data_IF_826580608378
#
_entry.id   IF_826580608378
#
_cell.length_a   1.000
_cell.length_b   1.000
_cell.length_c   1.000
_cell.angle_alpha   90.00
_cell.angle_beta   90.00
_cell.angle_gamma   90.00
#
_symmetry.space_group_name_H-M   'P 1'
#
loop_
_entity.id
_entity.type
_entity.pdbx_description
1 polymer ?
#
# COMPACT_ATOMS: atom_id res chain seq x y z
N UNK A 1 26.34 12.24 -33.26
CA UNK A 1 26.30 11.60 -32.28
C UNK A 1 24.79 12.81 -31.33
N UNK A 2 24.27 12.25 -30.97
CA UNK A 2 23.32 13.52 -30.18
C UNK A 2 22.45 12.93 -28.90
N UNK A 3 22.69 13.53 -28.12
CA UNK A 3 22.37 13.21 -26.90
C UNK A 3 20.93 12.07 -26.54
N UNK A 4 20.92 10.87 -25.86
CA UNK A 4 20.00 10.87 -25.10
C UNK A 4 18.90 11.44 -24.32
N UNK A 5 17.56 11.28 -24.71
CA UNK A 5 16.93 12.01 -24.21
C UNK A 5 16.07 11.51 -22.68
N UNK A 6 16.58 11.63 -22.04
CA UNK A 6 16.84 11.05 -20.53
C UNK A 6 15.27 10.86 -19.87
N UNK A 7 14.83 9.19 -19.74
CA UNK A 7 13.78 8.93 -19.51
C UNK A 7 13.39 9.44 -18.32
N UNK A 8 14.37 9.98 -17.04
CA UNK A 8 14.07 11.10 -16.00
C UNK A 8 13.59 12.14 -15.75
N UNK A 9 14.00 13.10 -17.44
CA UNK A 9 13.47 14.05 -17.58
C UNK A 9 11.63 14.41 -17.88
N UNK A 10 11.18 13.10 -17.70
CA UNK A 10 9.73 12.79 -18.52
C UNK A 10 9.52 12.87 -17.29
N UNK A 11 9.50 11.71 -16.41
CA UNK A 11 9.45 11.39 -14.77
C UNK A 11 9.38 12.92 -14.17
N UNK A 12 10.85 13.79 -14.35
CA UNK A 12 10.45 14.99 -13.19
C UNK A 12 9.82 15.73 -13.67
N UNK A 13 9.44 16.12 -14.93
CA UNK A 13 7.99 17.05 -15.03
C UNK A 13 7.12 17.30 -14.56
N UNK A 14 6.71 15.55 -14.07
CA UNK A 14 5.51 15.34 -13.17
C UNK A 14 5.74 15.62 -11.94
N UNK A 15 7.09 15.92 -11.17
CA UNK A 15 7.32 16.46 -10.00
C UNK A 15 7.52 17.60 -9.41
N UNK A 16 7.54 18.65 -10.64
CA UNK A 16 7.35 19.83 -10.54
C UNK A 16 6.78 21.11 -10.20
N UNK A 17 5.41 20.37 -10.13
CA UNK A 17 4.23 21.02 -9.67
C UNK A 17 3.59 20.07 -8.72
N UNK A 18 3.19 20.96 -7.62
CA UNK A 18 1.92 21.85 -7.06
C UNK A 18 2.26 22.11 -5.75
N UNK A 19 1.76 23.72 -5.92
CA UNK A 19 1.66 24.73 -5.18
C UNK A 19 0.59 24.56 -3.77
N UNK A 20 0.70 24.83 -2.88
CA UNK A 20 0.08 24.50 -2.03
C UNK A 20 -1.61 25.38 -2.01
N UNK A 21 -2.60 24.20 -2.11
CA UNK A 21 -3.78 23.91 -2.15
C UNK A 21 -4.87 22.87 -2.41
N UNK A 22 -5.69 22.14 -1.54
CA UNK A 22 -6.47 20.90 -1.91
C UNK A 22 -6.21 19.92 -2.31
N UNK A 23 -4.98 19.50 -1.32
CA UNK A 23 -4.55 17.78 -1.78
C UNK A 23 -5.65 16.56 -1.84
N UNK A 24 -6.25 16.63 -0.54
CA UNK A 24 -7.30 15.73 -0.67
C UNK A 24 -8.13 15.33 -1.85
N UNK A 25 -9.04 15.66 -2.19
CA UNK A 25 -9.32 15.76 -3.42
C UNK A 25 -8.96 15.45 -4.87
N UNK A 26 -7.59 15.84 -4.64
CA UNK A 26 -6.65 15.48 -5.78
C UNK A 26 -5.86 14.19 -5.78
N UNK A 27 -5.85 13.63 -4.46
CA UNK A 27 -5.24 12.50 -4.03
C UNK A 27 -6.55 11.74 -4.43
N UNK A 28 -7.91 11.48 -4.07
CA UNK A 28 -8.73 10.74 -4.38
C UNK A 28 -9.03 10.50 -6.07
N UNK A 29 -8.74 11.71 -6.92
CA UNK A 29 -9.06 11.63 -7.66
C UNK A 29 -7.89 10.82 -8.52
N UNK A 30 -6.16 10.87 -8.39
CA UNK A 30 -5.10 10.39 -8.36
C UNK A 30 -5.48 8.54 -8.80
N UNK A 31 -5.87 7.98 -6.95
CA UNK A 31 -6.07 7.10 -6.60
C UNK A 31 -7.41 6.37 -7.67
N UNK A 32 -8.19 6.92 -7.70
CA UNK A 32 -9.52 6.43 -8.36
C UNK A 32 -9.08 6.19 -9.89
N UNK A 33 -8.39 6.91 -10.40
CA UNK A 33 -7.76 6.48 -12.31
C UNK A 33 -7.86 5.24 -11.69
N UNK A 34 -8.34 4.49 -12.22
CA UNK A 34 -8.78 3.05 -12.53
C UNK A 34 -9.11 1.90 -11.07
N UNK A 35 -9.12 2.84 -10.22
CA UNK A 35 -9.43 2.13 -9.09
C UNK A 35 -10.67 1.69 -8.09
N UNK A 36 -11.07 1.39 -7.16
CA UNK A 36 -12.02 0.70 -6.66
C UNK A 36 -12.19 1.66 -5.26
N UNK A 37 -13.19 2.57 -4.95
CA UNK A 37 -13.63 2.82 -3.78
C UNK A 37 -14.35 2.53 -2.94
N UNK A 38 -13.86 1.85 -1.80
CA UNK A 38 -14.55 0.69 -0.62
C UNK A 38 -15.01 1.46 0.25
N UNK A 39 -15.92 1.30 1.25
CA UNK A 39 -16.56 1.68 1.98
C UNK A 39 -15.72 1.29 3.37
N UNK A 40 -16.07 2.32 4.47
CA UNK A 40 -15.71 1.74 5.50
C UNK A 40 -16.13 0.53 5.90
N UNK A 41 -17.52 0.35 6.06
CA UNK A 41 -18.37 -0.73 6.40
C UNK A 41 -17.91 -1.82 5.85
N UNK A 42 -17.50 -2.08 4.58
CA UNK A 42 -17.03 -3.42 4.07
C UNK A 42 -15.79 -3.77 4.36
N UNK A 43 -14.74 -2.60 4.46
CA UNK A 43 -13.41 -3.16 5.06
C UNK A 43 -13.35 -3.38 6.80
N UNK A 44 -14.07 -2.91 7.21
CA UNK A 44 -13.96 -3.81 8.61
C UNK A 44 -15.21 -4.77 8.67
N UNK A 45 -16.24 -5.09 7.73
CA UNK A 45 -16.80 -6.37 7.53
C UNK A 45 -15.77 -7.58 7.01
N UNK A 46 -14.95 -7.32 5.98
CA UNK A 46 -13.86 -7.81 5.20
C UNK A 46 -12.87 -8.89 6.28
N UNK A 47 -11.93 -7.75 7.76
CA UNK A 47 -10.93 -7.88 8.49
C UNK A 47 -11.50 -8.49 9.58
N UNK A 48 -12.77 -8.43 9.86
CA UNK A 48 -13.69 -8.56 10.79
C UNK A 48 -13.25 -7.73 12.07
N UNK A 49 -13.19 -6.40 12.00
CA UNK A 49 -12.90 -5.29 12.88
C UNK A 49 -12.19 -5.19 13.16
N UNK A 50 -11.14 -5.37 11.67
CA UNK A 50 -9.35 -5.20 12.14
C UNK A 50 -9.10 -5.88 13.42
N UNK A 51 -9.16 -7.24 13.22
CA UNK A 51 -8.91 -8.16 14.19
C UNK A 51 -7.50 -8.45 14.45
N UNK A 52 -6.90 -8.29 15.66
CA UNK A 52 -5.43 -8.23 15.75
C UNK A 52 -4.85 -9.95 15.00
N UNK A 53 -5.44 -10.46 15.50
CA UNK A 53 -5.28 -12.76 15.23
C UNK A 53 -5.29 -12.43 13.42
N UNK A 54 -5.57 -11.51 12.48
CA UNK A 54 -5.49 -11.16 11.23
C UNK A 54 -4.21 -10.21 10.57
N UNK A 55 -3.64 -9.82 11.21
CA UNK A 55 -2.56 -8.93 11.04
C UNK A 55 -1.31 -9.70 10.68
N UNK A 56 -0.96 -9.13 9.87
CA UNK A 56 0.24 -9.66 8.55
C UNK A 56 0.93 -9.17 8.92
N UNK A 57 1.54 -7.55 9.67
CA UNK A 57 2.74 -7.09 10.05
C UNK A 57 2.22 -5.34 10.78
N UNK A 58 3.06 -4.75 10.88
CA UNK A 58 3.55 -3.39 11.32
C UNK A 58 4.80 -2.92 11.05
N UNK A 59 4.52 -1.75 10.36
CA UNK A 59 6.01 -1.04 10.74
C UNK A 59 5.76 0.25 10.29
N UNK A 60 6.63 1.43 9.86
CA UNK A 60 6.50 3.23 10.32
C UNK A 60 5.11 3.27 9.52
N UNK A 61 4.65 2.73 8.51
CA UNK A 61 3.35 3.09 7.71
C UNK A 61 1.89 2.61 8.40
N UNK A 62 1.81 1.91 9.08
CA UNK A 62 0.58 1.53 9.99
C UNK A 62 0.43 -0.35 9.76
N UNK A 63 -0.27 -0.62 10.58
CA UNK A 63 -0.93 -1.98 10.24
C UNK A 63 -1.58 -2.54 9.36
N UNK A 64 -1.32 -3.68 8.70
CA UNK A 64 -1.76 -4.59 7.85
C UNK A 64 -2.00 -5.96 8.25
N UNK A 65 -3.87 -6.12 7.74
CA UNK A 65 -4.38 -6.97 7.92
C UNK A 65 -4.83 -8.09 6.50
N UNK A 66 -5.43 -9.01 7.39
CA UNK A 66 -5.48 -9.95 6.09
C UNK A 66 -7.17 -9.88 6.31
N UNK A 67 -7.93 -9.59 5.33
CA UNK A 67 -9.41 -9.67 4.86
C UNK A 67 -9.69 -10.65 4.14
N UNK A 68 -11.67 -10.97 3.86
CA UNK A 68 -11.92 -11.61 2.73
C UNK A 68 -13.20 -10.48 2.41
N UNK A 69 -13.29 -10.24 1.45
CA UNK A 69 -14.67 -9.54 0.69
C UNK A 69 -15.85 -10.55 0.09
N UNK A 70 -16.87 -9.80 0.23
CA UNK A 70 -18.39 -10.77 0.63
C UNK A 70 -18.51 -11.63 -1.42
N UNK A 71 -17.30 -10.92 -2.06
CA UNK A 71 -17.09 -11.75 -3.27
C UNK A 71 -16.09 -12.97 -3.32
N UNK A 72 -15.46 -13.10 -2.10
CA UNK A 72 -14.60 -14.33 -1.78
C UNK A 72 -13.23 -13.83 -1.72
N UNK A 73 -12.64 -12.35 -2.63
CA UNK A 73 -11.44 -12.50 -2.78
C UNK A 73 -10.95 -11.91 -1.36
N UNK A 74 -9.42 -12.69 -1.55
CA UNK A 74 -8.96 -12.31 -0.07
C UNK A 74 -7.66 -10.71 -0.75
N UNK A 75 -7.75 -9.97 0.99
CA UNK A 75 -7.06 -8.98 0.41
C UNK A 75 -6.29 -8.24 1.54
N UNK A 76 -5.00 -7.65 1.22
CA UNK A 76 -4.29 -7.14 2.40
C UNK A 76 -5.10 -5.54 2.80
N UNK A 77 -5.28 -5.45 4.07
CA UNK A 77 -5.92 -3.56 4.39
C UNK A 77 -4.74 -3.25 4.61
N UNK A 78 -3.94 -2.24 4.41
CA UNK A 78 -3.00 -1.62 4.94
C UNK A 78 -3.64 -0.28 5.31
N UNK A 79 -4.02 -0.38 6.86
CA UNK A 79 -3.73 1.19 7.80
C UNK A 79 -2.75 2.18 7.57
N UNK A 80 -2.84 2.98 6.98
CA UNK A 80 -2.07 4.25 7.23
C UNK A 80 -1.60 4.71 8.76
N UNK A 81 -0.68 4.37 9.50
CA UNK A 81 -0.29 6.07 10.44
C UNK A 81 -0.74 6.83 10.24
N UNK A 82 -1.70 7.86 11.27
CA UNK A 82 -1.62 9.19 11.51
C UNK A 82 -0.43 10.20 12.58
N UNK A 83 0.35 9.12 12.62
CA UNK A 83 1.57 9.97 14.01
C UNK A 83 2.89 10.75 12.99
N UNK A 84 2.36 10.81 11.78
CA UNK A 84 3.22 12.36 11.18
C UNK A 84 2.85 12.75 10.27
N UNK A 85 2.70 13.95 9.51
CA UNK A 85 3.24 14.81 8.65
C UNK A 85 3.74 13.92 7.39
N UNK A 86 4.17 13.10 7.81
CA UNK A 86 4.63 11.43 6.47
C UNK A 86 3.14 11.14 6.29
N UNK A 87 2.61 10.19 6.81
CA UNK A 87 2.13 9.19 6.47
C UNK A 87 1.03 9.75 4.97
N UNK A 88 0.41 11.38 5.04
CA UNK A 88 -0.05 12.24 3.94
C UNK A 88 0.49 11.56 2.82
N UNK A 89 2.08 12.37 2.97
CA UNK A 89 2.95 12.12 1.73
C UNK A 89 3.46 10.70 1.24
N UNK A 90 2.95 9.87 2.24
CA UNK A 90 3.58 8.24 2.37
C UNK A 90 2.20 7.73 1.37
N UNK A 91 1.14 7.74 1.76
CA UNK A 91 -0.29 7.60 1.09
C UNK A 91 -0.31 8.44 -0.30
N UNK A 92 0.44 9.29 -0.17
CA UNK A 92 0.22 10.34 -1.90
C UNK A 92 1.78 9.37 -2.63
N UNK A 93 2.80 9.33 -2.12
CA UNK A 93 3.67 8.28 -2.91
C UNK A 93 2.97 7.00 -3.21
N UNK A 94 2.82 6.08 -2.67
CA UNK A 94 2.16 4.86 -2.85
C UNK A 94 0.93 4.67 -4.03
N UNK A 95 -0.25 6.05 -3.60
CA UNK A 95 -0.88 6.08 -4.62
C UNK A 95 -0.71 6.40 -5.71
N UNK A 96 0.26 7.37 -5.90
CA UNK A 96 0.66 7.80 -7.10
C UNK A 96 1.52 7.00 -8.02
N UNK A 97 2.35 6.15 -7.25
CA UNK A 97 2.70 5.25 -7.97
C UNK A 97 1.97 3.82 -8.22
N UNK A 98 1.34 3.18 -7.08
CA UNK A 98 0.83 2.16 -7.85
C UNK A 98 -0.50 2.28 -8.73
N UNK A 99 -1.01 3.56 -8.69
CA UNK A 99 -2.47 4.13 -10.03
C UNK A 99 -1.91 3.66 -11.31
N UNK A 100 0.00 3.27 -10.96
CA UNK A 100 0.21 3.40 -12.81
C UNK A 100 1.13 1.97 -13.01
N UNK A 101 1.26 1.37 -12.06
CA UNK A 101 2.06 0.02 -12.36
C UNK A 101 1.09 -1.20 -11.82
N UNK A 102 0.80 -1.85 -12.79
CA UNK A 102 0.49 -3.24 -13.00
C UNK A 102 1.38 -4.16 -13.32
N UNK A 103 2.44 -4.86 -13.19
CA UNK A 103 3.26 -5.93 -12.93
C UNK A 103 3.08 -6.94 -12.30
N UNK A 104 3.12 -8.31 -13.05
CA UNK A 104 3.15 -9.56 -12.77
C UNK A 104 4.42 -9.73 -11.10
N UNK A 105 5.30 -8.90 -10.89
CA UNK A 105 6.20 -8.75 -9.88
C UNK A 105 5.84 -7.93 -9.05
N UNK A 106 4.55 -6.70 -8.73
CA UNK A 106 4.04 -5.78 -7.91
C UNK A 106 2.91 -6.40 -7.50
N UNK A 107 2.80 -6.51 -6.18
CA UNK A 107 1.35 -6.86 -5.69
C UNK A 107 0.44 -5.59 -6.06
N UNK A 108 -1.18 -6.24 -6.45
CA UNK A 108 -1.95 -5.02 -7.26
C UNK A 108 -2.63 -4.33 -5.68
N UNK A 109 -2.69 -3.25 -6.15
CA UNK A 109 -3.51 -2.51 -5.65
C UNK A 109 -5.33 -2.69 -5.98
N UNK A 110 -6.37 -2.76 -5.26
CA UNK A 110 -7.33 -2.75 -5.88
C UNK A 110 -8.18 -1.90 -5.62
N UNK A 111 -7.90 -1.11 -4.42
CA UNK A 111 -8.71 0.07 -4.14
C UNK A 111 -8.18 1.39 -2.81
N UNK A 112 -8.86 1.70 -2.30
CA UNK A 112 -8.80 2.65 -1.26
C UNK A 112 -10.06 2.74 -0.66
N UNK A 113 -9.99 3.30 0.71
CA UNK A 113 -10.82 3.79 1.54
C UNK A 113 -10.55 5.33 2.23
N UNK A 114 -11.24 5.86 2.47
CA UNK A 114 -11.32 7.27 3.22
C UNK A 114 -12.63 7.42 3.51
N UNK A 115 -12.41 7.28 5.31
CA UNK A 115 -13.53 7.50 6.24
C UNK A 115 -12.46 8.64 7.66
N UNK A 116 -13.28 10.16 7.44
CA UNK A 116 -13.13 11.23 8.21
C UNK A 116 -10.91 10.72 7.80
N UNK A 117 -10.49 10.71 8.75
CA UNK A 117 -9.08 10.59 9.32
C UNK A 117 -8.43 9.29 8.88
N UNK A 118 -9.12 8.51 8.94
CA UNK A 118 -8.46 6.82 8.31
C UNK A 118 -8.43 7.37 6.88
N UNK A 119 -7.36 6.38 6.32
CA UNK A 119 -6.73 6.19 5.18
C UNK A 119 -6.25 4.72 5.12
N UNK A 120 -6.84 3.91 3.81
CA UNK A 120 -6.98 3.21 3.91
C UNK A 120 -6.49 2.62 2.56
N UNK A 121 -5.38 1.42 2.28
CA UNK A 121 -5.05 0.92 1.22
C UNK A 121 -5.62 -0.37 1.31
N UNK A 122 -6.06 -0.86 -0.06
CA UNK A 122 -6.83 -2.64 -0.49
C UNK A 122 -6.31 -3.19 -1.75
N UNK A 123 -4.89 -3.96 -1.49
CA UNK A 123 -4.01 -5.24 -1.85
C UNK A 123 -4.61 -6.67 -2.11
N UNK A 124 -4.05 -6.94 -3.16
CA UNK A 124 -4.23 -8.57 -3.32
C UNK A 124 -3.61 -8.91 -2.32
N UNK A 125 -4.29 -9.93 -1.94
CA UNK A 125 -3.49 -10.84 -0.45
C UNK A 125 -2.34 -11.76 -1.25
N UNK A 126 -1.23 -11.76 -1.02
CA UNK A 126 -0.16 -13.14 -1.50
C UNK A 126 0.25 -14.08 -0.38
N UNK A 127 -0.02 -15.29 -0.56
CA UNK A 127 0.33 -16.03 0.75
C UNK A 127 1.79 -16.66 1.02
N UNK A 128 2.22 -16.09 -0.21
CA UNK A 128 4.09 -16.59 0.39
C UNK A 128 4.51 -15.54 1.15
N UNK A 129 4.19 -15.47 2.19
CA UNK A 129 4.64 -14.29 3.46
C UNK A 129 5.08 -13.25 2.72
N UNK A 130 6.19 -12.34 3.77
CA UNK A 130 7.32 -11.47 3.28
C UNK A 130 8.25 -12.24 3.03
N UNK A 131 9.37 -11.62 2.13
CA UNK A 131 10.42 -11.85 1.51
C UNK A 131 11.37 -12.46 2.74
N UNK A 132 11.38 -11.34 3.72
CA UNK A 132 12.06 -11.36 5.06
C UNK A 132 11.86 -12.56 5.84
N UNK A 133 10.65 -13.17 5.94
CA UNK A 133 10.69 -14.64 6.34
C UNK A 133 11.20 -15.64 5.60
N UNK A 134 11.23 -15.75 4.40
CA UNK A 134 11.77 -16.43 3.27
C UNK A 134 13.49 -16.37 3.63
N UNK A 135 14.01 -15.44 3.67
CA UNK A 135 15.52 -14.79 3.75
C UNK A 135 15.93 -15.10 5.17
N UNK A 136 14.97 -14.89 6.30
CA UNK A 136 15.42 -15.17 7.76
C UNK A 136 14.54 -16.21 8.63
N UNK A 137 14.11 -17.38 7.85
CA UNK A 137 13.52 -18.14 8.99
C UNK A 137 14.42 -19.42 8.80
N UNK A 138 14.99 -18.79 9.90
CA UNK A 138 15.85 -20.06 11.17
C UNK A 138 16.85 -21.00 10.26
N UNK A 139 18.07 -20.50 9.66
CA UNK A 139 19.71 -21.22 10.09
C UNK A 139 19.59 -21.44 11.48
N UNK A 140 19.13 -22.23 12.24
CA UNK A 140 19.35 -23.03 13.19
C UNK A 140 19.82 -23.94 12.78
N UNK A 141 21.19 -23.69 12.79
CA UNK A 141 22.34 -24.69 12.92
C UNK A 141 22.74 -24.55 14.54
N UNK A 142 22.60 -24.46 15.76
CA UNK A 142 24.16 -24.15 16.82
C UNK A 142 25.26 -24.75 16.51
N UNK A 143 26.00 -23.89 16.23
CA UNK A 143 27.40 -24.66 16.11
C UNK A 143 27.99 -24.50 17.60
N UNK A 144 27.27 -25.95 18.32
CA UNK A 144 28.49 -26.36 19.54
C UNK A 144 30.07 -26.03 18.98
N UNK A 145 30.51 -25.50 19.43
CA UNK A 145 31.75 -25.96 19.71
C UNK A 145 32.46 -26.86 20.67
N UNK A 146 32.59 -28.11 20.65
CA UNK A 146 33.36 -28.62 21.70
C UNK A 146 34.82 -28.75 22.00
#
# INVERSE_FOLDING_TARGET
MARSSNFMDHLLKHFRSTKKGNNEEELGRIAAQGQKQFTWETLVSATKSFNPAHKLGEGGFGPVYKGKLDDGREIAVKKLSQSSGQGKKEFMNEAKVLARVQHRNVVNLFGYCVHGEEKLLVYEYVANESLDKHLFSKSCSSLSFS
#
